data_IF_450043642498
#
_entry.id   IF_450043642498
#
_cell.length_a   1.000
_cell.length_b   1.000
_cell.length_c   1.000
_cell.angle_alpha   90.00
_cell.angle_beta   90.00
_cell.angle_gamma   90.00
#
_symmetry.space_group_name_H-M   'P 1'
#
loop_
_entity.id
_entity.type
_entity.pdbx_description
1 polymer ?
#
# COMPACT_ATOMS: atom_id res chain seq x y z
N UNK A 1 4.05 -11.10 14.26
CA UNK A 1 3.61 -10.27 13.43
C UNK A 1 2.43 -10.66 12.35
N UNK A 2 1.46 -9.67 13.00
CA UNK A 2 0.40 -10.12 12.39
C UNK A 2 -0.35 -8.77 11.34
N UNK A 3 -1.35 -9.21 10.35
CA UNK A 3 -1.32 -8.10 9.38
C UNK A 3 -2.66 -7.11 10.66
N UNK A 4 -2.09 -6.28 10.49
CA UNK A 4 -3.47 -4.74 10.40
C UNK A 4 -4.37 -5.06 9.44
N UNK A 5 -5.54 -4.80 9.25
CA UNK A 5 -6.40 -5.15 8.71
C UNK A 5 -7.16 -3.62 8.52
N UNK A 6 -7.06 -2.98 7.22
CA UNK A 6 -7.38 -1.62 6.84
C UNK A 6 -8.54 -2.74 5.93
N UNK A 7 -9.55 -1.28 5.39
CA UNK A 7 -10.66 -1.50 5.02
C UNK A 7 -10.33 -2.18 2.98
N UNK A 8 -9.09 -1.40 2.66
CA UNK A 8 -8.91 -2.04 1.43
C UNK A 8 -7.52 -2.20 1.45
N UNK A 9 -7.03 -2.25 2.20
CA UNK A 9 -5.04 -2.30 2.43
C UNK A 9 -4.81 -3.46 3.72
N UNK A 10 -4.33 -4.16 3.23
CA UNK A 10 -3.51 -4.62 4.70
C UNK A 10 -2.24 -4.12 4.98
N UNK A 11 -1.39 -3.81 6.23
CA UNK A 11 -0.46 -3.41 6.81
C UNK A 11 -0.07 -4.44 7.74
N UNK A 12 1.53 -4.61 7.66
CA UNK A 12 2.25 -5.52 8.13
C UNK A 12 3.49 -4.43 8.70
N UNK A 13 4.14 -5.20 9.68
CA UNK A 13 5.62 -4.60 9.62
C UNK A 13 6.60 -5.45 8.62
N UNK A 14 7.18 -5.00 8.35
CA UNK A 14 8.76 -5.87 7.56
C UNK A 14 9.68 -5.98 8.25
N UNK A 15 10.67 -6.62 7.80
CA UNK A 15 11.99 -7.23 8.18
C UNK A 15 13.47 -6.49 7.85
N UNK A 16 13.53 -5.52 6.76
CA UNK A 16 14.21 -4.53 6.51
C UNK A 16 14.44 -3.38 7.24
N UNK A 17 15.65 -2.57 7.84
CA UNK A 17 16.05 -1.65 8.46
C UNK A 17 15.13 -0.44 8.16
N UNK A 18 14.48 -0.02 6.85
CA UNK A 18 13.86 1.15 6.18
C UNK A 18 12.77 0.14 5.27
N UNK A 19 11.96 1.50 5.19
CA UNK A 19 11.43 1.58 3.59
C UNK A 19 9.83 0.88 3.31
N UNK A 20 9.38 0.72 2.44
CA UNK A 20 8.30 0.49 2.16
C UNK A 20 8.02 -0.85 1.23
N UNK A 21 7.10 -1.75 1.18
CA UNK A 21 7.32 -2.71 0.64
C UNK A 21 6.02 -3.03 -0.15
N UNK A 22 5.15 -2.69 -1.36
CA UNK A 22 4.29 -2.70 -2.02
C UNK A 22 4.33 -4.01 -2.72
N UNK A 23 3.19 -4.67 -1.72
CA UNK A 23 2.51 -6.14 -2.79
C UNK A 23 1.37 -6.27 -3.49
N UNK A 24 1.34 -6.07 -4.84
CA UNK A 24 0.47 -6.05 -6.05
C UNK A 24 0.50 -6.79 -6.66
N UNK A 25 -0.50 -7.58 -6.24
CA UNK A 25 -1.10 -8.78 -6.78
C UNK A 25 -1.39 -9.20 -8.43
N UNK A 26 -0.76 -9.98 -9.25
CA UNK A 26 -1.26 -9.96 -10.63
C UNK A 26 -2.57 -9.75 -11.12
N UNK A 27 -3.78 -10.67 -9.88
CA UNK A 27 -5.49 -10.25 -9.89
C UNK A 27 -6.12 -8.85 -10.09
N UNK A 28 -5.14 -7.87 -9.34
CA UNK A 28 -5.74 -6.72 -9.52
C UNK A 28 -5.90 -5.74 -10.53
N UNK A 29 -5.82 -6.41 -11.66
CA UNK A 29 -5.86 -5.78 -13.10
C UNK A 29 -4.15 -5.87 -13.98
N UNK A 30 -4.14 -5.05 -15.23
CA UNK A 30 -3.77 -4.87 -16.11
C UNK A 30 -2.21 -4.38 -15.26
N UNK A 31 -1.05 -3.94 -16.20
CA UNK A 31 0.29 -3.24 -15.44
C UNK A 31 -0.06 -1.98 -15.37
N UNK A 32 -0.87 -1.50 -16.08
CA UNK A 32 -1.29 0.14 -16.09
C UNK A 32 -1.96 0.53 -14.86
N UNK A 33 -3.16 -0.09 -14.55
CA UNK A 33 -3.90 -0.25 -13.13
C UNK A 33 -3.00 -0.33 -11.96
N UNK A 34 -2.29 -1.29 -11.98
CA UNK A 34 -0.87 -2.03 -10.94
C UNK A 34 -0.19 -0.73 -10.43
N UNK A 35 0.36 -0.16 -11.92
CA UNK A 35 1.47 0.75 -11.64
C UNK A 35 0.73 2.30 -11.02
N UNK A 36 -0.33 2.31 -11.52
CA UNK A 36 -1.20 3.38 -11.16
C UNK A 36 -1.63 3.42 -9.50
N UNK A 37 -1.76 2.50 -9.10
CA UNK A 37 -1.82 1.80 -7.81
C UNK A 37 -0.57 2.28 -6.68
N UNK A 38 0.34 1.41 -7.29
CA UNK A 38 1.42 1.83 -6.83
C UNK A 38 2.04 3.06 -6.17
N UNK A 39 2.10 3.71 -7.70
CA UNK A 39 2.01 5.24 -8.25
C UNK A 39 1.58 6.03 -6.59
N UNK A 40 0.44 5.73 -6.66
CA UNK A 40 -0.47 6.74 -5.97
C UNK A 40 0.09 6.20 -3.90
N UNK A 41 0.16 5.38 -4.09
CA UNK A 41 0.41 4.62 -2.49
C UNK A 41 1.70 4.93 -2.04
N UNK A 42 2.72 5.34 -3.04
CA UNK A 42 4.33 5.33 -2.65
C UNK A 42 4.01 7.05 -2.61
N UNK A 43 3.22 8.55 -2.98
CA UNK A 43 2.75 8.97 -2.73
C UNK A 43 2.34 9.45 -1.56
N UNK A 44 1.12 8.89 -1.24
CA UNK A 44 0.83 8.98 0.52
C UNK A 44 1.74 8.48 1.18
N UNK A 45 2.36 7.61 0.99
CA UNK A 45 3.50 7.16 2.38
C UNK A 45 4.14 8.13 2.59
N UNK A 46 4.68 8.75 1.59
CA UNK A 46 5.71 9.85 1.26
C UNK A 46 5.12 10.90 2.02
N UNK A 47 3.56 11.42 1.87
CA UNK A 47 3.33 12.53 2.33
C UNK A 47 3.06 12.31 3.83
N UNK A 48 2.76 11.20 4.34
CA UNK A 48 2.51 10.75 5.99
C UNK A 48 4.26 10.49 6.35
N UNK A 49 5.18 10.93 5.85
CA UNK A 49 6.53 10.09 6.42
C UNK A 49 6.93 9.11 6.94
N UNK A 50 6.36 8.08 6.17
CA UNK A 50 5.86 6.68 6.97
C UNK A 50 6.82 5.70 5.67
N UNK A 51 7.31 4.65 6.72
CA UNK A 51 7.33 4.18 8.25
C UNK A 51 8.26 4.85 8.94
N UNK A 52 7.90 5.61 10.06
CA UNK A 52 8.62 6.45 10.95
C UNK A 52 9.59 5.83 12.03
N UNK A 53 9.52 3.85 11.58
CA UNK A 53 11.05 2.99 12.07
C UNK A 53 10.73 1.81 11.32
N UNK A 54 11.65 1.34 11.04
CA UNK A 54 11.58 0.62 10.71
C UNK A 54 11.43 0.01 8.78
N UNK A 55 10.50 -1.11 8.24
CA UNK A 55 10.25 -1.23 7.29
C UNK A 55 8.63 -1.86 7.47
N UNK A 56 7.62 -1.40 6.30
CA UNK A 56 6.30 -1.76 5.98
C UNK A 56 6.03 -2.68 5.13
N UNK A 57 5.15 -3.53 5.30
CA UNK A 57 4.53 -3.92 3.85
C UNK A 57 3.19 -3.89 3.73
N UNK A 58 2.99 -3.03 2.25
CA UNK A 58 1.52 -2.87 2.27
C UNK A 58 0.81 -3.88 1.03
N UNK A 59 -0.41 -4.62 1.27
CA UNK A 59 -0.56 -5.44 0.68
C UNK A 59 -2.18 -4.75 0.13
N UNK A 60 -2.31 -5.02 -1.16
CA UNK A 60 -3.50 -4.34 -1.90
C UNK A 60 -4.56 -4.90 -2.25
N UNK A 61 -5.57 -5.11 -1.53
CA UNK A 61 -6.67 -5.62 -2.30
C UNK A 61 -7.49 -5.21 -3.54
N UNK A 62 -8.33 -6.32 -4.30
CA UNK A 62 -9.35 -6.11 -5.08
C UNK A 62 -10.13 -4.62 -5.24
N UNK A 63 -10.55 -4.54 -3.62
CA UNK A 63 -11.38 -2.92 -3.94
C UNK A 63 -10.49 -1.67 -4.33
N UNK A 64 -9.68 -1.64 -3.44
CA UNK A 64 -8.15 -0.59 -3.54
C UNK A 64 -8.09 0.17 -5.05
N UNK A 65 -8.48 -0.63 -5.58
CA UNK A 65 -7.74 -0.36 -7.28
C UNK A 65 -9.49 0.45 -7.73
N UNK A 66 -10.12 0.72 -7.45
CA UNK A 66 -11.37 1.53 -7.38
C UNK A 66 -11.56 2.91 -6.70
N UNK A 67 -10.69 2.93 -5.55
CA UNK A 67 -10.93 4.08 -4.76
C UNK A 67 -9.89 5.55 -5.41
N UNK A 68 -10.98 6.21 -5.25
CA UNK A 68 -10.09 7.74 -5.82
C UNK A 68 -8.92 8.19 -4.79
N UNK A 69 -7.57 9.25 -5.17
CA UNK A 69 -7.02 9.48 -4.19
C UNK A 69 -6.76 9.57 -2.81
N UNK A 70 -8.04 10.50 -2.76
CA UNK A 70 -8.45 10.82 -1.21
C UNK A 70 -9.18 9.66 -0.50
N UNK A 71 -9.62 8.38 -1.05
CA UNK A 71 -10.14 7.71 -0.73
C UNK A 71 -9.48 6.41 -0.26
N UNK A 72 -8.19 6.21 -1.12
CA UNK A 72 -7.09 5.75 -0.72
C UNK A 72 -6.12 6.56 0.49
N UNK A 73 -6.22 7.24 0.29
CA UNK A 73 -5.38 8.39 1.79
C UNK A 73 -5.69 8.28 3.20
N UNK A 74 -7.41 7.50 2.83
CA UNK A 74 -7.86 7.94 4.32
C UNK A 74 -7.73 6.08 4.88
N UNK A 75 -6.87 5.24 4.13
CA UNK A 75 -6.46 4.23 3.97
C UNK A 75 -6.21 3.71 5.00
#
# INVERSE_FOLDING_TARGET
MGWTRGSDLWVRDGREDDGTIFVIRKALGNAVVRNRLKRRLRHIMRDLDAPACGSIVLLARPSAVGLSFAALERQ
#
